data_IF_318986842385
#
_entry.id   IF_318986842385
#
_cell.length_a   1.000
_cell.length_b   1.000
_cell.length_c   1.000
_cell.angle_alpha   90.00
_cell.angle_beta   90.00
_cell.angle_gamma   90.00
#
_symmetry.space_group_name_H-M   'P 1'
#
loop_
_entity.id
_entity.type
_entity.pdbx_description
1 polymer ?
#
# COMPACT_ATOMS: atom_id res chain seq x y z
N UNK A 1 11.99 10.81 -4.67
CA UNK A 1 13.43 11.11 -3.83
C UNK A 1 13.76 12.04 -3.66
N UNK A 2 13.58 13.21 -4.14
CA UNK A 2 13.88 14.51 -3.31
C UNK A 2 13.12 15.08 -2.55
N UNK A 3 11.98 14.36 -2.61
CA UNK A 3 11.09 14.93 -0.98
C UNK A 3 11.59 14.36 0.18
N UNK A 4 11.67 13.00 -0.04
CA UNK A 4 12.31 12.24 1.15
C UNK A 4 13.53 13.00 2.10
N UNK A 5 14.59 12.97 0.62
CA UNK A 5 15.91 13.58 1.40
C UNK A 5 15.56 14.98 2.09
N UNK A 6 14.91 15.74 1.41
CA UNK A 6 14.64 16.95 2.04
C UNK A 6 13.61 16.87 3.49
N UNK A 7 12.92 15.78 3.59
CA UNK A 7 12.09 15.66 5.16
C UNK A 7 13.03 15.20 5.75
N UNK A 8 14.00 14.60 5.11
CA UNK A 8 15.68 13.94 6.23
C UNK A 8 15.77 15.22 6.78
N UNK A 9 16.39 16.16 5.65
CA UNK A 9 17.40 17.12 6.29
C UNK A 9 16.51 18.18 7.23
N UNK A 10 15.52 18.34 6.75
CA UNK A 10 14.36 18.93 8.10
C UNK A 10 14.23 18.38 9.66
N UNK A 11 13.76 17.10 9.40
CA UNK A 11 14.56 16.87 10.62
C UNK A 11 15.05 16.82 11.03
N UNK A 12 16.49 16.28 10.65
CA UNK A 12 17.91 16.72 11.18
C UNK A 12 18.10 18.08 11.48
N UNK A 13 17.40 19.21 10.85
CA UNK A 13 16.86 20.68 11.21
C UNK A 13 16.96 20.60 12.54
N UNK A 14 15.59 20.09 13.16
CA UNK A 14 15.39 20.31 14.31
C UNK A 14 15.45 20.02 15.21
N UNK A 15 16.09 18.48 15.49
CA UNK A 15 16.26 17.42 16.29
C UNK A 15 18.09 16.38 16.01
N UNK A 16 18.74 17.53 15.35
CA UNK A 16 19.98 16.62 15.24
C UNK A 16 19.73 15.11 14.80
N UNK A 17 21.37 14.94 13.36
CA UNK A 17 21.52 13.66 13.16
C UNK A 17 21.14 12.52 14.17
N UNK A 18 21.72 12.62 15.31
CA UNK A 18 22.02 12.17 16.71
C UNK A 18 20.22 11.55 17.14
N UNK A 19 19.62 12.61 17.32
CA UNK A 19 18.22 12.98 17.66
C UNK A 19 17.26 11.69 16.48
N UNK A 20 17.96 12.07 15.59
CA UNK A 20 17.08 11.12 14.30
C UNK A 20 17.76 9.83 14.54
N UNK A 21 18.75 9.39 14.80
CA UNK A 21 19.13 8.01 14.83
C UNK A 21 18.86 7.33 16.34
N UNK A 22 18.34 7.93 17.27
CA UNK A 22 17.70 7.74 18.44
C UNK A 22 15.86 7.56 18.15
N UNK A 23 15.12 8.07 17.53
CA UNK A 23 14.06 8.30 17.06
C UNK A 23 13.65 6.61 16.74
N UNK A 24 12.60 5.84 17.43
CA UNK A 24 11.94 5.22 17.12
C UNK A 24 11.00 4.70 15.86
N UNK A 25 11.65 4.08 15.16
CA UNK A 25 10.73 3.66 13.74
C UNK A 25 9.89 4.35 13.44
N UNK A 26 8.69 3.59 14.24
CA UNK A 26 7.12 4.19 14.62
C UNK A 26 6.94 5.83 14.23
N UNK A 27 8.07 6.36 14.56
CA UNK A 27 7.45 7.93 14.84
C UNK A 27 8.18 8.63 13.42
N UNK A 28 9.55 8.01 12.60
CA UNK A 28 9.87 8.20 11.82
C UNK A 28 9.13 8.04 10.91
N UNK A 29 8.45 6.85 10.41
CA UNK A 29 7.29 6.65 9.66
C UNK A 29 6.01 7.64 9.84
N UNK A 30 5.80 8.12 10.94
CA UNK A 30 4.59 9.50 11.41
C UNK A 30 5.12 10.59 10.93
N UNK A 31 6.09 11.08 10.60
CA UNK A 31 6.78 12.28 10.16
C UNK A 31 7.46 12.23 8.40
N UNK A 32 7.05 10.68 7.99
CA UNK A 32 7.36 10.60 6.48
C UNK A 32 5.80 10.48 5.99
N UNK A 33 5.01 10.48 6.59
CA UNK A 33 3.52 9.94 6.21
C UNK A 33 3.16 10.47 4.99
N UNK A 34 3.43 11.60 4.69
CA UNK A 34 3.33 12.27 3.20
C UNK A 34 3.58 11.72 2.14
N UNK A 35 4.83 11.86 2.96
CA UNK A 35 5.90 11.69 1.58
C UNK A 35 5.86 10.73 1.38
N UNK A 36 5.48 9.33 1.49
CA UNK A 36 4.92 8.07 1.82
C UNK A 36 4.33 7.48 0.57
N UNK A 37 2.83 8.39 1.35
CA UNK A 37 1.30 8.72 0.71
C UNK A 37 2.15 8.68 -0.91
N UNK A 38 2.59 9.95 -0.94
CA UNK A 38 3.01 10.84 -2.80
C UNK A 38 4.01 9.59 -3.05
N UNK A 39 4.92 9.14 -2.90
CA UNK A 39 5.29 7.91 -3.40
C UNK A 39 4.51 6.62 -3.57
N UNK A 40 3.31 6.65 -2.93
CA UNK A 40 2.51 5.32 -3.34
C UNK A 40 2.15 5.70 -4.14
N UNK A 41 1.64 6.69 -5.64
CA UNK A 41 0.88 7.08 -6.44
C UNK A 41 1.98 6.44 -7.39
N UNK A 42 3.25 6.32 -7.14
CA UNK A 42 3.95 6.68 -8.82
C UNK A 42 4.88 4.93 -8.40
N UNK A 43 4.90 4.08 -7.31
CA UNK A 43 5.99 3.40 -6.80
C UNK A 43 5.12 2.24 -5.56
N UNK A 44 6.12 1.08 -5.75
CA UNK A 44 5.02 0.12 -5.22
C UNK A 44 6.07 -0.01 -3.77
N UNK A 45 4.76 -0.76 -2.99
CA UNK A 45 5.33 -0.69 -1.53
C UNK A 45 6.66 -1.07 -0.79
N UNK A 46 6.78 -2.06 -1.86
CA UNK A 46 8.26 -2.74 -1.64
C UNK A 46 9.74 -1.79 -2.11
N UNK A 47 9.57 -1.12 -3.32
CA UNK A 47 10.27 -0.39 -3.43
C UNK A 47 10.25 1.16 -2.33
N UNK A 48 9.14 2.03 -2.19
CA UNK A 48 9.25 2.73 -1.21
C UNK A 48 10.18 2.27 0.16
N UNK A 49 9.92 1.17 0.68
CA UNK A 49 10.27 0.40 1.77
C UNK A 49 11.56 0.53 1.32
N UNK A 50 12.11 -0.16 0.76
CA UNK A 50 13.99 0.34 0.38
C UNK A 50 14.23 1.45 0.06
N UNK A 51 14.06 2.97 -0.34
CA UNK A 51 13.96 3.81 -0.37
C UNK A 51 14.02 4.77 1.08
N UNK A 52 13.24 4.42 1.60
CA UNK A 52 12.90 4.76 2.95
C UNK A 52 14.11 4.98 4.30
N UNK A 53 14.35 3.08 4.07
CA UNK A 53 15.45 2.71 4.76
C UNK A 53 17.06 3.51 4.10
N UNK A 54 17.22 3.44 2.86
CA UNK A 54 18.52 3.60 2.28
C UNK A 54 18.37 5.61 2.75
N UNK A 55 17.46 6.21 2.33
CA UNK A 55 17.42 7.57 2.55
C UNK A 55 17.69 7.77 4.36
N UNK A 56 17.35 7.33 4.96
CA UNK A 56 17.14 7.34 6.79
C UNK A 56 18.22 6.36 7.22
N UNK A 57 18.65 5.71 6.19
CA UNK A 57 19.87 5.03 7.06
C UNK A 57 19.42 3.98 7.70
N UNK A 58 18.33 3.49 8.10
CA UNK A 58 17.79 2.69 8.88
C UNK A 58 17.18 1.26 8.05
N UNK A 59 16.80 0.21 9.08
CA UNK A 59 16.42 -0.86 8.93
C UNK A 59 14.99 -1.35 9.46
N UNK A 60 14.05 -0.78 8.81
CA UNK A 60 12.80 -0.62 9.23
C UNK A 60 12.62 -2.56 8.29
N UNK A 61 11.77 -2.89 8.88
CA UNK A 61 11.35 -4.63 8.80
C UNK A 61 10.51 -4.27 7.66
N UNK A 62 10.38 -5.15 6.61
CA UNK A 62 9.34 -5.39 5.58
C UNK A 62 7.81 -5.33 6.43
N UNK A 63 7.63 -5.86 7.27
CA UNK A 63 6.17 -6.81 8.04
C UNK A 63 5.62 -5.26 8.69
N UNK A 64 7.04 -4.34 9.45
CA UNK A 64 6.08 -3.27 10.35
C UNK A 64 6.07 -2.32 9.12
N UNK A 65 6.54 -1.75 8.54
CA UNK A 65 6.64 -1.17 6.87
C UNK A 65 4.97 -1.26 5.94
N UNK A 66 4.96 -1.97 6.15
CA UNK A 66 3.68 -3.08 5.21
C UNK A 66 2.45 -2.67 6.34
N UNK A 67 2.41 -3.00 7.62
CA UNK A 67 1.75 -2.51 8.65
C UNK A 67 1.31 -1.37 8.42
N UNK A 68 2.35 -0.59 8.34
CA UNK A 68 2.32 0.97 8.60
C UNK A 68 1.41 1.39 7.52
N UNK A 69 1.93 1.55 6.54
CA UNK A 69 1.27 1.54 5.35
C UNK A 69 -0.31 0.89 5.33
N UNK A 70 -0.62 -0.29 5.57
CA UNK A 70 -2.37 -0.70 5.41
C UNK A 70 -2.84 0.31 6.61
N UNK A 71 -2.33 0.53 7.75
CA UNK A 71 -3.25 0.91 8.50
C UNK A 71 -3.32 2.88 8.01
N UNK A 72 -1.87 3.42 7.91
CA UNK A 72 -2.61 4.96 7.83
C UNK A 72 -2.59 5.30 6.29
N UNK A 73 -2.41 4.87 5.47
CA UNK A 73 -1.91 5.29 3.50
C UNK A 73 -3.96 4.40 2.86
N UNK A 74 -3.86 3.31 2.74
CA UNK A 74 -4.87 2.28 2.33
C UNK A 74 -6.35 3.08 2.46
N UNK A 75 -6.55 3.68 2.97
CA UNK A 75 -7.76 4.18 3.64
C UNK A 75 -9.04 4.62 3.16
N UNK A 76 -8.63 5.70 1.66
CA UNK A 76 -9.80 6.29 0.91
C UNK A 76 -9.91 5.92 -0.26
N UNK A 77 -9.53 4.71 -0.99
CA UNK A 77 -10.62 4.19 -2.02
C UNK A 77 -12.26 3.87 -1.98
N UNK A 78 -12.60 4.21 -0.53
CA UNK A 78 -14.16 4.12 -0.17
C UNK A 78 -14.52 5.40 -0.27
N UNK A 79 -13.55 6.55 -0.33
CA UNK A 79 -14.69 8.05 -0.79
C UNK A 79 -14.69 8.46 -1.92
N UNK A 80 -15.28 7.22 -3.01
CA UNK A 80 -16.01 7.33 -3.82
C UNK A 80 -17.47 6.51 -3.96
N UNK A 81 -18.75 6.37 -2.71
CA UNK A 81 -19.40 5.90 -2.79
C UNK A 81 -20.16 7.56 -3.06
N UNK A 82 -20.68 7.31 -3.96
CA UNK A 82 -21.98 8.24 -4.39
C UNK A 82 -23.27 8.24 -3.40
N UNK A 83 -23.31 9.54 -3.18
CA UNK A 83 -24.06 9.97 -2.14
C UNK A 83 -25.87 9.70 -2.66
N UNK A 84 -25.90 8.18 -2.67
CA UNK A 84 -27.28 8.26 -3.41
C UNK A 84 -28.05 7.94 -1.52
N UNK A 85 -28.87 8.52 -1.61
CA UNK A 85 -30.19 9.02 -0.65
C UNK A 85 -30.46 7.64 -0.23
N UNK A 86 -30.91 7.49 1.35
CA UNK A 86 -31.43 7.03 2.08
C UNK A 86 -32.30 5.69 1.42
N UNK A 87 -32.92 4.48 2.61
CA UNK A 87 -33.27 4.64 3.72
C UNK A 87 -32.85 3.09 4.57
N UNK A 88 -33.00 3.09 5.79
CA UNK A 88 -32.92 2.06 6.58
C UNK A 88 -33.94 0.79 6.45
N UNK A 89 -33.47 0.02 6.69
CA UNK A 89 -34.00 -1.51 6.87
C UNK A 89 -33.54 -2.54 7.07
N UNK A 90 -32.98 -2.58 8.91
CA UNK A 90 -33.14 -3.97 9.34
C UNK A 90 -32.73 -5.28 8.78
N UNK A 91 -31.83 -6.41 9.72
CA UNK A 91 -32.21 -7.49 10.22
C UNK A 91 -31.04 -8.33 10.08
N UNK A 92 -30.38 -8.93 10.63
CA UNK A 92 -29.21 -10.03 10.71
C UNK A 92 -29.92 -11.50 10.37
N UNK A 93 -28.63 -12.28 9.29
CA UNK A 93 -28.19 -13.13 9.37
C UNK A 93 -27.12 -13.72 9.36
N UNK A 94 -26.05 -14.98 10.19
CA UNK A 94 -25.16 -15.72 9.64
C UNK A 94 -25.87 -16.62 8.75
N UNK A 95 -24.47 -17.09 7.80
CA UNK A 95 -24.69 -18.34 7.17
C UNK A 95 -23.35 -18.83 6.56
N UNK A 96 -22.77 -19.62 7.31
CA UNK A 96 -21.07 -20.66 6.94
C UNK A 96 -21.24 -20.97 5.41
N UNK A 97 -20.45 -20.95 4.46
CA UNK A 97 -20.42 -22.05 3.39
C UNK A 97 -19.24 -21.56 2.79
N UNK A 98 -18.48 -22.63 3.00
CA UNK A 98 -16.90 -22.96 1.77
C UNK A 98 -18.02 -22.85 0.69
N UNK A 99 -16.97 -22.48 -0.38
CA UNK A 99 -17.08 -23.18 -1.63
C UNK A 99 -16.02 -22.55 -2.64
N UNK A 100 -15.18 -23.59 -3.58
CA UNK A 100 -14.15 -23.38 -3.78
C UNK A 100 -14.43 -22.25 -5.23
N UNK A 101 -13.53 -20.69 -5.71
CA UNK A 101 -13.48 -20.89 -6.79
C UNK A 101 -13.00 -21.64 -7.71
N UNK A 102 -14.33 -22.15 -9.01
CA UNK A 102 -13.58 -22.51 -10.12
C UNK A 102 -14.60 -21.55 -10.94
N UNK A 103 -13.02 -20.51 -11.25
CA UNK A 103 -13.04 -19.26 -12.08
C UNK A 103 -13.99 -20.11 -13.82
N UNK A 104 -15.26 -20.14 -14.18
CA UNK A 104 -15.46 -20.49 -15.57
C UNK A 104 -14.78 -19.31 -16.55
N UNK A 105 -13.94 -19.37 -17.00
CA UNK A 105 -13.66 -19.23 -17.98
C UNK A 105 -14.62 -19.36 -19.52
N UNK A 106 -14.32 -17.51 -20.03
CA UNK A 106 -15.83 -17.29 -20.97
C UNK A 106 -15.10 -18.02 -22.18
N UNK A 107 -16.08 -18.49 -23.47
CA UNK A 107 -15.91 -19.04 -24.50
C UNK A 107 -14.83 -18.48 -25.40
N UNK A 108 -14.55 -17.07 -25.53
CA UNK A 108 -13.83 -15.86 -26.04
C UNK A 108 -12.13 -16.27 -25.08
N UNK A 109 -12.06 -16.54 -23.92
CA UNK A 109 -10.90 -17.27 -23.47
C UNK A 109 -10.33 -18.17 -23.69
N UNK A 110 -11.29 -19.17 -23.85
CA UNK A 110 -10.67 -20.54 -24.24
C UNK A 110 -10.21 -20.78 -25.91
N UNK A 111 -10.54 -19.81 -26.29
CA UNK A 111 -10.80 -19.54 -28.25
C UNK A 111 -9.06 -18.69 -28.43
N UNK A 112 -8.85 -17.82 -27.13
CA UNK A 112 -8.17 -17.45 -27.15
C UNK A 112 -6.54 -18.22 -26.91
N UNK A 113 -6.85 -19.28 -26.30
CA UNK A 113 -5.84 -19.82 -25.72
C UNK A 113 -5.61 -20.84 -26.85
N UNK A 114 -6.05 -21.51 -27.53
CA UNK A 114 -6.52 -22.64 -28.51
C UNK A 114 -5.36 -21.78 -29.91
N UNK A 115 -5.78 -20.42 -30.37
CA UNK A 115 -5.10 -20.06 -31.09
C UNK A 115 -3.52 -19.39 -30.54
N UNK A 116 -2.94 -19.04 -29.87
CA UNK A 116 -1.59 -18.81 -28.84
C UNK A 116 -1.04 -20.06 -28.52
N UNK A 117 -1.33 -21.67 -28.59
CA UNK A 117 -0.52 -22.21 -28.27
C UNK A 117 0.00 -23.39 -29.54
N UNK A 118 -0.22 -22.79 -30.53
CA UNK A 118 0.59 -23.25 -32.07
C UNK A 118 1.95 -22.18 -32.03
N UNK A 119 2.39 -21.69 -31.56
CA UNK A 119 3.59 -21.75 -32.16
C UNK A 119 4.69 -22.15 -31.48
N UNK A 120 5.24 -23.00 -32.76
CA UNK A 120 6.11 -24.20 -32.45
C UNK A 120 7.73 -23.86 -33.10
N UNK A 121 8.86 -23.28 -32.66
CA UNK A 121 10.32 -23.55 -33.32
C UNK A 121 10.69 -24.52 -32.06
#
# INVERSE_FOLDING_TARGET
MVNLQNKKNEIIHQIGEDGLKRLKFSKILKLIENEIKELMDYWIVKQIHQMVNEVFNINISAPLFYRFCEKNIKKDENLKVEKNHKIDKGVSQNRNTKKEEKSILDSDELNAIAMYGSSKL
#
